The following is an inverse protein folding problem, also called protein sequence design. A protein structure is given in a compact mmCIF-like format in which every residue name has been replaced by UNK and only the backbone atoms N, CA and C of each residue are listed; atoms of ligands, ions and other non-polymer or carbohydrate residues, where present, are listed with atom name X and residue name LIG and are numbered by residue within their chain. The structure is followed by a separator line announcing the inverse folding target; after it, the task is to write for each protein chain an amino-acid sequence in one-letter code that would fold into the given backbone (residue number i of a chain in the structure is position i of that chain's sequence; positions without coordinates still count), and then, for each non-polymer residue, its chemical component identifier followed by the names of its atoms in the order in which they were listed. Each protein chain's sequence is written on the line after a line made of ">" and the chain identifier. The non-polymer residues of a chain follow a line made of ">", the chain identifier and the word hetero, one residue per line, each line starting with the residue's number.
data_IF_322091174528
#
_entry.id   IF_322091174528
#
_cell.length_a   1.000
_cell.length_b   1.000
_cell.length_c   1.000
_cell.angle_alpha   90.00
_cell.angle_beta   90.00
_cell.angle_gamma   90.00
#
_symmetry.space_group_name_H-M   'P 1'
#
loop_
_entity.id
_entity.type
_entity.pdbx_description
1 polymer ?
#
# COMPACT_ATOMS: atom_id res chain seq x y z
N UNK A 1 27.60 -7.18 -19.59
CA UNK A 1 28.76 -8.31 -19.04
C UNK A 1 26.65 -8.57 -17.92
N UNK A 2 26.41 -9.82 -18.25
CA UNK A 2 25.18 -10.08 -17.18
C UNK A 2 25.27 -10.34 -15.85
N UNK A 3 25.16 -9.63 -15.00
CA UNK A 3 25.18 -9.82 -13.58
C UNK A 3 24.40 -11.05 -12.92
N UNK A 4 25.38 -12.29 -12.14
CA UNK A 4 24.67 -13.12 -11.67
C UNK A 4 23.83 -12.61 -10.83
N UNK A 5 22.46 -14.08 -10.41
CA UNK A 5 21.64 -13.24 -9.30
C UNK A 5 22.43 -12.76 -7.62
N UNK A 6 23.89 -14.59 -8.05
CA UNK A 6 24.58 -13.98 -6.76
C UNK A 6 25.19 -12.75 -6.19
N UNK A 7 25.94 -12.60 -7.41
CA UNK A 7 26.26 -11.12 -7.61
C UNK A 7 25.55 -9.66 -6.82
N UNK A 8 24.54 -10.01 -7.84
CA UNK A 8 23.28 -8.86 -7.09
C UNK A 8 23.14 -8.86 -6.19
N UNK A 9 22.81 -10.18 -5.48
CA UNK A 9 22.46 -10.47 -3.76
C UNK A 9 23.52 -9.88 -3.06
N UNK A 10 24.81 -9.79 -3.21
CA UNK A 10 26.24 -9.49 -2.41
C UNK A 10 26.26 -8.20 -2.34
N UNK A 11 25.61 -7.82 -3.79
CA UNK A 11 25.98 -5.82 -3.38
C UNK A 11 24.28 -5.41 -2.82
N UNK A 12 23.46 -6.09 -2.80
CA UNK A 12 22.62 -5.25 -2.35
C UNK A 12 22.96 -5.79 -0.53
N UNK A 13 23.41 -6.44 -0.09
CA UNK A 13 23.94 -6.99 1.13
C UNK A 13 25.00 -6.04 1.52
N UNK A 14 25.55 -5.52 0.70
CA UNK A 14 26.24 -4.48 1.22
C UNK A 14 25.88 -3.02 1.15
N UNK A 15 24.75 -2.61 0.66
CA UNK A 15 23.58 -1.50 1.12
C UNK A 15 23.69 -0.86 2.65
N UNK A 16 24.37 0.33 3.05
CA UNK A 16 24.30 0.38 4.73
C UNK A 16 22.78 0.62 5.21
N UNK A 17 22.10 1.23 4.62
CA UNK A 17 20.97 2.25 5.06
C UNK A 17 19.47 0.80 4.45
N UNK A 18 18.68 0.86 6.06
CA UNK A 18 18.06 0.05 5.92
C UNK A 18 16.44 0.96 5.69
N UNK A 19 15.49 -0.43 5.67
CA UNK A 19 14.37 0.82 6.15
C UNK A 19 13.49 1.23 7.19
N UNK A 20 14.22 0.04 7.76
CA UNK A 20 14.50 0.67 9.44
C UNK A 20 15.09 1.16 10.19
N UNK A 21 16.07 2.04 9.28
CA UNK A 21 16.53 3.27 9.67
C UNK A 21 16.02 4.44 9.17
N UNK A 22 15.35 4.45 8.32
CA UNK A 22 14.51 5.80 7.72
C UNK A 22 12.94 5.96 8.51
N UNK A 23 12.90 4.76 8.68
CA UNK A 23 11.38 4.48 9.61
C UNK A 23 11.42 4.91 10.73
N UNK A 24 10.70 5.94 10.82
CA UNK A 24 9.87 5.54 12.56
C UNK A 24 9.88 4.84 13.35
N UNK A 25 8.43 4.09 12.78
CA UNK A 25 8.20 2.29 12.99
C UNK A 25 7.65 1.52 11.84
N UNK A 26 8.15 0.46 12.05
CA UNK A 26 7.39 -0.52 11.29
C UNK A 26 6.45 -1.60 12.57
N UNK A 27 5.29 -2.17 12.15
CA UNK A 27 4.88 -2.81 12.96
C UNK A 27 3.67 -3.22 12.04
N UNK A 28 2.98 -4.77 12.58
CA UNK A 28 2.41 -5.62 12.57
C UNK A 28 0.86 -5.21 12.22
N UNK A 29 -0.17 -5.86 11.29
CA UNK A 29 -1.45 -5.35 11.18
C UNK A 29 -2.16 -5.81 12.50
N UNK A 30 -3.66 -5.31 12.34
CA UNK A 30 -4.27 -5.75 13.70
C UNK A 30 -4.42 -7.07 13.59
N UNK A 31 -4.13 -7.90 15.12
CA UNK A 31 -4.06 -9.56 15.43
C UNK A 31 -6.00 -9.80 16.27
N UNK A 32 -7.17 -9.92 15.77
CA UNK A 32 -7.99 -10.27 16.42
C UNK A 32 -8.55 -12.02 16.55
N UNK A 33 -9.30 -12.27 17.83
CA UNK A 33 -9.66 -13.61 17.75
C UNK A 33 -10.72 -14.26 17.17
N UNK A 34 -11.54 -13.27 16.47
CA UNK A 34 -12.78 -13.58 15.79
C UNK A 34 -13.59 -12.19 14.67
N UNK A 35 -12.27 -12.17 13.72
CA UNK A 35 -12.18 -11.19 12.41
C UNK A 35 -13.57 -11.48 12.17
N UNK A 36 -14.51 -12.44 12.05
CA UNK A 36 -16.41 -12.48 11.49
C UNK A 36 -16.96 -11.54 13.00
N UNK A 37 -16.16 -10.88 13.68
CA UNK A 37 -16.54 -9.81 14.41
C UNK A 37 -16.98 -8.54 14.22
N UNK A 38 -15.54 -7.95 13.67
CA UNK A 38 -14.87 -7.05 13.23
C UNK A 38 -15.76 -6.39 12.17
N UNK A 39 -15.12 -7.42 10.76
CA UNK A 39 -15.41 -7.44 9.78
C UNK A 39 -16.72 -7.15 8.92
N UNK A 40 -16.89 -6.12 8.15
CA UNK A 40 -18.18 -5.22 8.24
C UNK A 40 -18.08 -5.91 6.31
N UNK A 41 -19.12 -6.57 5.73
CA UNK A 41 -19.58 -5.80 3.75
C UNK A 41 -20.47 -5.30 3.47
N UNK A 42 -19.89 -4.14 3.29
CA UNK A 42 -21.08 -3.14 2.18
C UNK A 42 -21.29 -3.60 1.40
N UNK A 43 -22.49 -3.77 1.01
CA UNK A 43 -23.29 -3.99 -0.27
C UNK A 43 -22.71 -2.97 -1.37
N UNK A 44 -23.32 -3.68 -2.39
CA UNK A 44 -22.39 -2.55 -3.79
C UNK A 44 -23.75 -1.57 -3.61
N UNK A 45 -24.50 -1.55 -3.70
CA UNK A 45 -26.25 -0.85 -3.78
C UNK A 45 -26.23 -0.26 -2.44
N UNK A 46 -25.37 0.08 -1.37
CA UNK A 46 -25.68 0.82 0.08
C UNK A 46 -25.24 2.57 -0.20
N UNK A 47 -26.20 3.32 0.02
CA UNK A 47 -25.60 5.18 0.47
C UNK A 47 -25.34 4.99 1.91
N UNK A 48 -24.97 6.28 2.25
CA UNK A 48 -24.91 6.33 3.56
C UNK A 48 -25.36 5.68 4.58
N UNK A 49 -27.21 5.17 4.63
CA UNK A 49 -27.65 4.49 5.66
C UNK A 49 -27.77 3.15 5.15
N UNK A 50 -26.74 3.07 4.94
CA UNK A 50 -26.85 1.51 4.32
C UNK A 50 -26.45 0.43 5.84
N UNK A 51 -26.72 -0.48 5.73
CA UNK A 51 -26.92 -1.84 6.72
C UNK A 51 -25.43 -2.51 6.17
N UNK A 52 -25.02 -3.08 7.00
CA UNK A 52 -23.62 -4.41 6.72
C UNK A 52 -24.10 -5.37 6.81
N UNK A 53 -23.62 -6.64 5.97
CA UNK A 53 -23.49 -8.04 6.18
C UNK A 53 -22.54 -8.34 7.11
N UNK A 54 -23.04 -8.61 8.48
CA UNK A 54 -22.38 -8.91 9.23
C UNK A 54 -22.08 -10.98 8.67
N UNK A 55 -20.70 -11.07 7.88
CA UNK A 55 -20.19 -12.25 7.66
C UNK A 55 -20.76 -13.55 8.54
N UNK A 56 -19.97 -13.28 10.20
CA UNK A 56 -20.56 -14.23 11.40
C UNK A 56 -22.20 -14.35 11.01
N UNK A 57 -23.13 -13.00 11.87
CA UNK A 57 -24.20 -13.81 11.27
C UNK A 57 -25.03 -14.10 10.41
N UNK A 58 -24.66 -13.31 9.14
CA UNK A 58 -25.51 -13.77 7.96
C UNK A 58 -26.85 -12.57 7.88
N UNK A 59 -26.51 -11.75 8.59
CA UNK A 59 -27.52 -10.26 8.72
C UNK A 59 -27.11 -9.49 8.75
N UNK A 60 -27.99 -8.54 8.11
CA UNK A 60 -28.22 -7.16 7.60
C UNK A 60 -27.92 -6.76 8.98
N UNK A 61 -26.79 -5.97 9.45
CA UNK A 61 -26.15 -5.08 10.86
C UNK A 61 -26.25 -3.70 10.40
N UNK A 62 -26.83 -2.13 11.79
CA UNK A 62 -26.01 -1.09 11.51
C UNK A 62 -25.51 -1.14 12.38
N UNK A 63 -24.58 0.06 12.18
CA UNK A 63 -23.13 0.33 12.33
C UNK A 63 -22.81 1.93 12.95
N UNK A 64 -22.89 2.08 14.03
CA UNK A 64 -22.11 4.03 14.04
C UNK A 64 -21.37 4.56 12.88
N UNK A 65 -20.90 4.89 11.82
CA UNK A 65 -19.92 5.22 10.68
C UNK A 65 -18.73 5.57 11.59
N UNK A 66 -19.00 6.33 12.56
CA UNK A 66 -17.70 6.77 13.57
C UNK A 66 -17.02 5.44 13.94
N UNK A 67 -17.36 4.73 14.05
CA UNK A 67 -16.69 2.95 14.49
C UNK A 67 -16.20 2.17 13.41
N UNK A 68 -16.65 2.60 12.00
CA UNK A 68 -16.23 1.94 10.73
C UNK A 68 -15.46 2.55 10.00
N UNK A 69 -14.22 1.54 9.62
CA UNK A 69 -13.14 2.22 8.61
C UNK A 69 -12.50 1.38 7.64
N UNK A 70 -12.10 2.05 6.87
CA UNK A 70 -11.73 1.50 5.14
C UNK A 70 -10.89 0.16 5.95
N UNK A 71 -10.97 -1.06 5.23
CA UNK A 71 -10.10 -2.28 5.17
C UNK A 71 -9.41 -2.82 4.03
N UNK A 72 -8.21 -2.79 4.52
CA UNK A 72 -7.36 -3.80 3.34
C UNK A 72 -7.15 -4.95 3.76
N UNK A 73 -7.79 -6.25 3.00
CA UNK A 73 -7.42 -7.35 2.98
C UNK A 73 -5.97 -7.74 2.07
N UNK A 74 -5.16 -8.22 3.18
CA UNK A 74 -3.97 -9.12 2.31
C UNK A 74 -4.36 -9.68 1.03
N UNK A 75 -5.62 -10.36 1.23
CA UNK A 75 -6.09 -11.33 0.06
C UNK A 75 -6.04 -10.01 -1.88
N UNK A 76 -6.15 -9.14 -1.10
CA UNK A 76 -6.15 -7.81 -2.22
C UNK A 76 -4.69 -7.01 -2.35
N UNK A 77 -3.43 -7.80 -2.79
CA UNK A 77 -2.33 -6.83 -3.03
C UNK A 77 -2.78 -6.21 -3.94
N UNK A 78 -2.17 -4.80 -3.62
CA UNK A 78 -2.25 -3.97 -5.04
C UNK A 78 -1.17 -2.94 -4.60
N UNK A 79 -0.92 -2.31 -5.63
CA UNK A 79 0.25 -1.82 -5.89
C UNK A 79 -0.22 -0.06 -6.18
N UNK A 80 0.73 1.12 -5.34
CA UNK A 80 0.61 2.36 -5.42
C UNK A 80 -0.88 3.07 -4.85
N UNK A 81 -1.57 2.44 -4.93
CA UNK A 81 -3.14 2.66 -4.35
C UNK A 81 -4.04 1.43 -3.64
N UNK A 82 -5.10 1.64 -2.77
CA UNK A 82 -5.81 0.78 -2.21
C UNK A 82 -7.09 0.37 -3.00
N UNK A 83 -7.43 -0.82 -3.41
CA UNK A 83 -8.64 -0.89 -3.93
C UNK A 83 -9.64 -1.02 -3.34
N UNK A 84 -10.74 0.10 -3.60
CA UNK A 84 -12.13 -0.15 -2.82
C UNK A 84 -12.25 -1.34 -2.84
N UNK A 85 -12.48 -1.66 -1.26
CA UNK A 85 -12.80 -2.75 -0.82
C UNK A 85 -14.41 -2.90 0.04
N UNK A 86 -14.75 -3.86 -0.55
CA UNK A 86 -16.46 -4.14 -0.24
C UNK A 86 -15.98 -4.38 1.31
N UNK A 87 -15.53 -4.75 2.15
CA UNK A 87 -15.10 -4.71 3.30
C UNK A 87 -14.84 -3.45 4.31
N UNK A 88 -15.11 -3.85 5.33
CA UNK A 88 -14.82 -2.44 6.44
C UNK A 88 -14.51 -3.09 7.72
N UNK A 89 -13.90 -2.78 8.55
CA UNK A 89 -13.42 -3.04 9.98
C UNK A 89 -14.08 -1.89 11.43
N UNK A 90 -14.96 -2.67 12.42
CA UNK A 90 -15.30 -1.95 13.09
C UNK A 90 -14.63 -1.91 14.28
N UNK A 91 -14.09 -0.59 14.36
CA UNK A 91 -12.89 -0.64 15.49
C UNK A 91 -13.51 0.54 16.73
N UNK A 92 -14.07 -0.65 17.97
CA UNK A 92 -15.03 0.44 18.96
C UNK A 92 -13.94 1.11 19.94
N UNK A 93 -12.74 1.75 19.50
CA UNK A 93 -11.86 2.65 20.03
C UNK A 93 -11.69 3.99 20.11
N UNK A 94 -11.32 4.56 20.72
CA UNK A 94 -11.27 5.85 20.71
C UNK A 94 -9.53 6.63 20.66
N UNK A 95 -9.41 7.55 20.64
CA UNK A 95 -8.48 8.48 20.83
C UNK A 95 -8.58 8.86 21.98
N UNK A 96 -7.34 8.42 23.20
CA UNK A 96 -6.71 8.87 24.33
C UNK A 96 -6.88 9.87 24.94
N UNK A 97 -7.59 10.83 25.22
CA UNK A 97 -7.47 12.09 25.88
C UNK A 97 -6.35 12.65 26.77
N UNK A 98 -5.64 11.70 27.29
CA UNK A 98 -4.83 11.62 28.11
C UNK A 98 -3.30 11.48 27.13
N UNK A 99 -3.59 11.08 26.03
CA UNK A 99 -1.83 10.81 25.18
C UNK A 99 -2.90 10.67 23.76
N UNK A 100 -2.54 11.89 23.15
CA UNK A 100 -3.18 11.83 21.67
C UNK A 100 -2.94 11.33 20.69
N UNK A 101 -1.76 10.04 21.42
CA UNK A 101 -1.42 9.29 20.41
C UNK A 101 -1.86 7.64 20.49
N UNK A 102 -2.37 7.24 21.97
CA UNK A 102 -2.85 5.92 22.17
C UNK A 102 -4.31 6.03 21.99
N UNK A 103 -4.55 4.81 21.27
CA UNK A 103 -6.21 4.91 21.34
C UNK A 103 -6.42 3.65 22.17
N UNK A 104 -7.58 4.07 23.14
CA UNK A 104 -8.32 2.92 24.18
C UNK A 104 -9.45 2.64 23.60
N UNK A 105 -10.23 1.19 24.01
CA UNK A 105 -10.69 0.77 23.94
C UNK A 105 -11.83 1.13 24.36
N UNK A 106 -13.38 1.55 24.11
CA UNK A 106 -14.30 2.25 24.58
C UNK A 106 -15.29 1.36 25.54
N UNK A 107 -14.91 1.70 26.81
CA UNK A 107 -15.12 0.46 27.60
C UNK A 107 -16.98 -0.12 27.50
N UNK A 108 -17.21 -0.55 28.07
CA UNK A 108 -19.00 -1.18 27.17
C UNK A 108 -20.28 -0.44 27.97
N UNK A 109 -20.09 0.01 29.08
CA UNK A 109 -21.12 1.26 29.53
C UNK A 109 -21.08 2.65 28.51
N UNK A 110 -19.43 2.71 27.90
CA UNK A 110 -19.49 4.06 26.99
C UNK A 110 -20.11 3.31 25.75
N UNK A 111 -19.32 2.22 25.37
CA UNK A 111 -19.93 1.98 23.95
C UNK A 111 -21.51 1.52 24.24
N UNK A 112 -22.21 1.47 24.94
CA UNK A 112 -23.55 0.94 25.35
C UNK A 112 -24.35 2.13 24.59
N UNK A 113 -23.85 3.36 25.67
CA UNK A 113 -24.66 4.48 25.37
C UNK A 113 -24.16 5.70 24.24
N UNK A 114 -22.58 5.52 23.60
CA UNK A 114 -22.48 6.20 22.79
C UNK A 114 -22.68 5.53 21.33
N UNK A 115 -22.46 4.26 21.03
CA UNK A 115 -23.11 3.56 19.78
C UNK A 115 -23.93 2.45 20.14
N UNK A 116 -25.30 2.33 20.71
CA UNK A 116 -25.81 1.11 20.74
C UNK A 116 -26.03 -0.02 20.46
N UNK A 117 -25.56 0.41 18.60
CA UNK A 117 -26.07 -0.49 17.58
C UNK A 117 -25.13 -1.60 17.33
N UNK A 118 -23.25 -0.64 17.72
CA UNK A 118 -22.07 -1.40 17.61
C UNK A 118 -22.00 -2.54 18.91
N UNK A 119 -22.55 -1.95 20.28
CA UNK A 119 -22.96 -2.75 21.35
C UNK A 119 -23.61 -4.25 21.23
N UNK A 120 -25.19 -3.63 20.80
CA UNK A 120 -25.84 -4.35 20.62
C UNK A 120 -25.55 -5.70 19.66
N UNK A 121 -24.71 -5.26 18.42
CA UNK A 121 -23.90 -6.49 17.64
C UNK A 121 -22.97 -7.39 18.15
N UNK A 122 -22.27 -6.61 18.78
CA UNK A 122 -21.19 -7.10 19.81
C UNK A 122 -21.66 -8.56 21.03
N UNK A 123 -22.80 -8.18 21.56
CA UNK A 123 -23.61 -8.73 22.25
C UNK A 123 -24.30 -10.14 21.93
N UNK A 124 -24.85 -9.70 20.60
CA UNK A 124 -25.71 -11.02 20.25
C UNK A 124 -24.63 -11.49 19.58
N UNK A 125 -23.44 -11.35 18.63
CA UNK A 125 -22.42 -12.26 17.95
C UNK A 125 -22.06 -13.20 19.31
N UNK A 126 -21.65 -12.63 20.65
CA UNK A 126 -20.92 -12.71 21.69
C UNK A 126 -22.22 -14.31 21.99
N UNK A 127 -23.77 -14.04 22.35
CA UNK A 127 -24.74 -14.93 22.54
C UNK A 127 -24.56 -16.10 21.39
N UNK A 128 -24.70 -15.74 19.91
CA UNK A 128 -24.62 -16.61 19.00
C UNK A 128 -23.03 -17.62 19.09
N UNK A 129 -21.78 -17.14 18.71
CA UNK A 129 -20.90 -17.78 18.30
C UNK A 129 -20.47 -18.43 19.80
N UNK A 130 -20.18 -17.57 20.78
CA UNK A 130 -19.78 -18.06 22.25
C UNK A 130 -20.49 -18.78 22.88
N UNK A 131 -22.05 -18.70 22.82
CA UNK A 131 -22.66 -19.22 23.85
C UNK A 131 -22.91 -18.50 25.07
N UNK A 132 -22.66 -17.47 25.17
CA UNK A 132 -22.08 -16.49 26.12
C UNK A 132 -23.24 -15.17 26.92
N UNK A 133 -23.85 -15.13 27.72
CA UNK A 133 -25.14 -14.31 28.08
C UNK A 133 -24.73 -13.58 29.33
N UNK A 134 -23.32 -13.84 29.50
CA UNK A 134 -22.31 -12.62 31.02
C UNK A 134 -22.60 -11.22 30.14
N UNK A 135 -22.50 -10.25 30.97
CA UNK A 135 -22.41 -8.62 30.32
C UNK A 135 -20.83 -8.83 29.58
N UNK A 136 -20.92 -7.72 28.88
CA UNK A 136 -19.81 -7.47 27.83
C UNK A 136 -18.69 -6.94 28.45
N UNK A 137 -17.71 -7.41 28.38
CA UNK A 137 -16.67 -6.71 28.94
C UNK A 137 -15.55 -6.10 27.64
N UNK A 138 -14.52 -5.80 27.61
CA UNK A 138 -13.83 -5.15 26.78
C UNK A 138 -12.87 -6.05 26.09
N UNK A 139 -12.58 -7.15 26.78
CA UNK A 139 -12.00 -7.95 26.43
C UNK A 139 -12.79 -8.85 24.84
N UNK A 140 -13.80 -8.85 25.06
CA UNK A 140 -14.35 -9.22 24.25
C UNK A 140 -14.43 -8.80 22.48
N UNK A 141 -14.03 -7.96 22.43
CA UNK A 141 -13.74 -7.20 21.15
C UNK A 141 -12.56 -6.55 20.94
N UNK A 142 -12.11 -6.40 22.22
CA UNK A 142 -10.61 -5.81 22.18
C UNK A 142 -9.49 -6.64 21.30
N UNK A 143 -8.74 -5.70 20.01
CA UNK A 143 -7.86 -6.27 18.96
C UNK A 143 -6.14 -6.42 19.84
N UNK A 144 -5.92 -7.21 19.37
CA UNK A 144 -3.87 -7.21 19.42
C UNK A 144 -3.71 -6.32 18.57
N UNK A 145 -2.32 -6.01 18.14
CA UNK A 145 -1.61 -4.81 17.96
C UNK A 145 -1.63 -3.29 18.56
N UNK A 146 -0.98 -3.02 19.36
CA UNK A 146 -0.66 -1.76 20.11
C UNK A 146 -0.04 -0.84 19.60
N UNK A 147 0.99 -1.28 18.27
CA UNK A 147 1.45 -0.51 17.62
C UNK A 147 1.16 0.13 16.52
N UNK A 148 -0.21 -0.67 15.63
CA UNK A 148 -1.06 -0.08 15.00
C UNK A 148 -2.15 0.79 15.20
N UNK A 149 -2.77 0.70 16.75
CA UNK A 149 -3.11 1.37 17.64
C UNK A 149 -2.48 3.14 18.10
N UNK A 150 -1.27 2.70 18.03
CA UNK A 150 -0.63 4.07 18.17
C UNK A 150 -0.17 4.78 16.99
N UNK A 151 0.12 4.31 15.56
CA UNK A 151 -0.08 5.33 14.27
C UNK A 151 -1.55 5.54 14.00
N UNK A 152 -2.09 4.62 14.44
CA UNK A 152 -3.94 4.77 13.36
C UNK A 152 -4.14 6.31 13.29
N UNK A 153 -5.01 6.51 12.33
CA UNK A 153 -4.62 7.94 11.50
C UNK A 153 -3.21 9.00 11.97
N UNK A 154 -2.27 8.19 11.85
CA UNK A 154 -0.80 8.40 10.71
C UNK A 154 -0.71 8.13 9.79
N UNK A 155 -0.55 9.04 8.87
CA UNK A 155 0.05 8.78 7.30
C UNK A 155 1.20 7.87 7.54
N UNK A 156 1.01 6.98 6.77
CA UNK A 156 2.01 4.91 6.70
C UNK A 156 1.84 4.64 5.26
N UNK A 157 2.90 3.90 4.86
CA UNK A 157 2.52 2.86 3.64
C UNK A 157 2.11 1.67 4.41
N UNK A 158 0.94 0.74 3.59
CA UNK A 158 0.52 -0.45 3.77
C UNK A 158 1.55 -1.16 3.14
N UNK A 159 2.40 -2.07 3.67
CA UNK A 159 2.97 -3.31 2.54
C UNK A 159 2.41 -4.55 2.69
N UNK A 160 1.60 -5.41 1.81
CA UNK A 160 0.79 -6.64 1.68
C UNK A 160 1.46 -7.50 1.31
N UNK A 161 0.81 -8.87 1.59
CA UNK A 161 1.54 -10.04 0.78
C UNK A 161 0.43 -10.49 -0.15
N UNK A 162 0.86 -10.33 -1.14
CA UNK A 162 0.10 -11.29 -2.51
C UNK A 162 1.05 -12.38 -2.63
N UNK A 163 1.30 -12.58 -4.21
CA UNK A 163 2.35 -12.54 -5.21
C UNK A 163 3.55 -12.44 -4.90
N UNK A 164 3.51 -11.36 -4.48
CA UNK A 164 4.99 -10.26 -4.23
C UNK A 164 4.72 -9.33 -3.58
N UNK A 165 5.54 -8.82 -3.12
CA UNK A 165 5.41 -7.45 -1.79
C UNK A 165 4.87 -6.28 -2.71
N UNK A 166 3.56 -5.79 -2.35
CA UNK A 166 3.07 -4.58 -2.51
C UNK A 166 2.67 -3.48 -1.69
N UNK A 167 2.95 -2.39 -2.28
CA UNK A 167 2.63 -1.34 -0.85
C UNK A 167 1.87 -0.24 -1.89
N UNK A 168 1.13 0.51 -0.99
CA UNK A 168 0.40 1.53 -1.09
C UNK A 168 0.44 2.87 -0.20
N UNK A 169 0.27 3.84 -0.45
CA UNK A 169 0.90 4.84 0.36
C UNK A 169 -0.95 5.48 1.10
N UNK A 170 -1.20 5.06 2.84
CA UNK A 170 -2.55 5.51 3.07
C UNK A 170 -1.95 7.14 3.82
N UNK A 171 -2.35 8.25 3.40
CA UNK A 171 -1.76 9.66 3.36
C UNK A 171 -2.78 10.05 4.65
N UNK A 172 -4.18 9.53 4.79
CA UNK A 172 -5.26 9.71 5.85
C UNK A 172 -4.81 8.82 7.20
N UNK A 173 -3.95 7.41 6.75
CA UNK A 173 -3.77 6.89 8.13
C UNK A 173 -4.70 6.27 8.90
N UNK A 174 -6.23 5.82 7.90
CA UNK A 174 -7.32 5.34 8.47
C UNK A 174 -7.38 3.54 8.21
N UNK A 175 -6.71 3.53 7.03
CA UNK A 175 -6.92 2.39 6.76
C UNK A 175 -6.47 1.04 7.63
N UNK A 176 -7.64 0.53 8.32
CA UNK A 176 -7.19 -0.95 8.80
C UNK A 176 -6.75 -2.56 8.05
N UNK A 177 -5.28 -2.97 8.78
CA UNK A 177 -5.18 -4.39 7.90
C UNK A 177 -4.30 -5.33 8.89
N UNK A 178 -4.93 -6.66 8.41
CA UNK A 178 -4.58 -7.55 9.32
C UNK A 178 -3.09 -8.47 8.61
N UNK A 179 -2.92 -8.75 7.63
CA UNK A 179 -1.91 -8.91 7.21
C UNK A 179 -0.73 -8.26 6.35
N UNK A 180 0.38 -8.26 6.55
CA UNK A 180 1.17 -7.14 6.31
C UNK A 180 1.64 -5.85 7.44
N UNK A 181 2.50 -4.88 7.07
CA UNK A 181 3.33 -4.35 7.75
C UNK A 181 2.67 -2.68 7.33
N UNK A 182 2.77 -2.41 8.39
CA UNK A 182 2.69 -0.63 8.79
C UNK A 182 4.17 0.58 8.10
N UNK A 183 4.07 0.83 7.71
CA UNK A 183 5.33 1.24 7.66
C UNK A 183 5.41 3.26 7.81
N UNK A 184 5.83 3.71 9.14
CA UNK A 184 5.68 5.12 9.46
C UNK A 184 7.46 5.75 9.33
N UNK A 185 6.97 6.74 8.45
CA UNK A 185 8.37 7.28 7.79
C UNK A 185 8.96 8.45 8.95
N UNK A 186 10.49 8.64 9.46
CA UNK A 186 10.93 9.86 9.83
C UNK A 186 10.91 10.96 9.35
N UNK A 187 10.81 11.00 7.53
CA UNK A 187 10.76 11.86 6.65
C UNK A 187 9.33 12.25 6.14
N UNK A 188 8.03 12.33 6.11
CA UNK A 188 6.87 12.79 5.52
C UNK A 188 7.18 12.67 4.14
N UNK A 189 8.00 13.59 3.55
CA UNK A 189 8.19 13.68 1.99
C UNK A 189 8.64 12.64 1.23
N UNK A 190 9.40 11.45 2.04
CA UNK A 190 9.71 10.45 1.22
C UNK A 190 8.27 9.65 1.25
N UNK A 191 7.52 9.78 1.87
CA UNK A 191 6.24 8.44 1.63
C UNK A 191 6.27 7.53 0.26
N UNK A 192 6.04 8.47 -0.94
CA UNK A 192 5.94 8.45 -2.41
C UNK A 192 7.26 7.76 -2.87
N UNK A 193 8.65 8.14 -2.39
CA UNK A 193 10.09 7.27 -2.82
C UNK A 193 10.09 6.05 -2.42
N UNK A 194 9.98 5.80 -1.18
CA UNK A 194 9.79 4.71 -0.27
C UNK A 194 8.62 3.80 -0.93
N UNK A 195 7.55 4.28 -1.73
CA UNK A 195 6.11 3.47 -2.08
C UNK A 195 6.70 2.95 -3.39
N UNK A 196 7.54 3.86 -4.38
CA UNK A 196 8.16 3.12 -5.47
C UNK A 196 9.04 2.48 -5.15
N UNK A 197 9.93 2.45 -4.59
CA UNK A 197 11.28 1.64 -3.89
C UNK A 197 10.64 -0.01 -3.72
N UNK A 198 9.59 0.05 -2.57
CA UNK A 198 8.78 -1.12 -2.12
C UNK A 198 7.94 -1.84 -3.37
N UNK A 199 7.40 -1.48 -4.13
CA UNK A 199 6.69 -1.91 -5.29
C UNK A 199 8.08 -2.08 -6.43
N UNK A 200 8.91 -2.16 -6.51
CA UNK A 200 9.82 -1.93 -7.72
C UNK A 200 10.64 -3.58 -7.65
N UNK A 201 11.50 -3.95 -8.64
CA UNK A 201 12.08 -5.15 -8.90
C UNK A 201 12.69 -5.43 -8.09
N UNK A 202 13.91 -4.31 -7.00
CA UNK A 202 14.19 -4.37 -5.75
C UNK A 202 13.65 -5.61 -4.79
N UNK A 203 12.07 -5.17 -4.57
CA UNK A 203 11.60 -5.47 -3.67
C UNK A 203 11.28 -7.92 -3.71
N UNK A 204 11.64 -7.97 -5.59
CA UNK A 204 11.41 -9.18 -5.79
C UNK A 204 12.81 -10.16 -5.27
N UNK A 205 13.92 -9.61 -5.14
CA UNK A 205 15.25 -10.61 -4.67
C UNK A 205 15.07 -10.01 -3.21
N UNK A 206 14.29 -8.85 -2.22
CA UNK A 206 14.39 -8.86 -0.79
C UNK A 206 14.08 -10.67 0.04
N UNK A 207 13.62 -11.12 -0.61
CA UNK A 207 13.96 -12.75 0.39
C UNK A 207 15.01 -13.45 0.18
N UNK A 208 15.60 -12.79 -1.16
CA UNK A 208 16.50 -13.62 -1.03
C UNK A 208 18.06 -13.43 -0.25
N UNK A 209 17.75 -12.19 0.25
CA UNK A 209 18.82 -11.02 1.44
C UNK A 209 18.51 -11.39 2.25
N UNK A 210 17.46 -11.80 2.67
CA UNK A 210 16.57 -12.09 4.07
C UNK A 210 17.02 -13.32 4.78
N UNK A 211 17.72 -14.44 3.72
CA UNK A 211 18.21 -15.99 3.98
C UNK A 211 18.08 -16.71 5.57
N UNK A 212 16.22 -16.73 5.80
CA UNK A 212 15.84 -17.70 7.00
C UNK A 212 15.34 -17.00 8.07
N UNK A 213 15.15 -15.43 7.71
CA UNK A 213 14.19 -14.66 8.60
C UNK A 213 12.64 -14.74 8.39
N UNK A 214 12.56 -15.12 7.06
CA UNK A 214 10.93 -15.05 6.45
C UNK A 214 10.70 -16.65 6.26
N UNK A 215 9.66 -16.32 7.60
CA UNK A 215 9.05 -17.98 7.40
C UNK A 215 8.41 -18.85 6.50
N UNK A 216 7.80 -17.54 5.67
CA UNK A 216 7.46 -18.44 4.09
C UNK A 216 8.10 -17.21 2.85
N UNK A 217 8.80 -17.49 1.88
CA UNK A 217 9.12 -16.43 0.95
C UNK A 217 8.09 -15.34 0.82
N UNK A 218 6.90 -15.26 1.12
CA UNK A 218 6.25 -14.52 0.84
C UNK A 218 5.56 -13.74 2.43
N UNK A 219 5.86 -13.58 3.31
CA UNK A 219 5.45 -13.40 4.73
C UNK A 219 6.22 -12.19 5.21
N UNK A 220 5.77 -10.79 4.84
CA UNK A 220 6.06 -9.51 5.45
C UNK A 220 5.90 -9.10 6.71
N UNK A 221 6.97 -10.12 7.35
CA UNK A 221 7.28 -9.46 8.75
C UNK A 221 7.98 -8.38 8.87
N UNK A 222 7.65 -7.52 10.03
CA UNK A 222 8.48 -6.34 10.47
C UNK A 222 9.56 -6.08 10.53
N UNK A 223 10.08 -7.18 11.56
CA UNK A 223 11.52 -7.44 11.42
C UNK A 223 12.19 -8.11 10.48
N UNK A 224 11.92 -8.52 9.70
CA UNK A 224 12.37 -8.71 8.27
C UNK A 224 12.31 -7.34 7.43
N UNK A 225 11.12 -6.61 7.11
CA UNK A 225 11.07 -5.20 6.77
C UNK A 225 11.75 -4.47 6.80
N UNK A 226 11.97 -4.55 8.09
CA UNK A 226 13.52 -3.07 8.93
C UNK A 226 14.68 -3.59 7.97
N UNK A 227 15.25 -4.83 7.42
CA UNK A 227 16.70 -5.04 7.40
C UNK A 227 15.84 -4.49 5.20
N UNK A 228 15.04 -4.12 5.19
CA UNK A 228 15.04 -3.79 3.52
C UNK A 228 15.87 -2.60 3.31
N UNK A 229 16.76 -3.35 2.27
CA UNK A 229 17.97 -2.03 2.32
C UNK A 229 17.44 -1.10 1.42
N UNK A 230 17.87 0.43 1.52
CA UNK A 230 17.12 1.73 0.73
C UNK A 230 18.65 2.48 0.43
N UNK A 231 18.28 2.57 -0.75
CA UNK A 231 19.52 3.68 -1.28
C UNK A 231 18.42 4.84 -1.63
N UNK A 232 19.31 6.00 -1.49
CA UNK A 232 18.81 7.23 -2.23
C UNK A 232 19.39 7.95 -3.16
N UNK A 233 18.94 8.44 -4.61
CA UNK A 233 19.85 8.91 -5.46
C UNK A 233 20.47 9.90 -5.06
N UNK A 234 22.29 9.85 -5.66
CA UNK A 234 22.51 11.20 -5.28
C UNK A 234 22.25 12.67 -5.88
N UNK A 235 21.49 12.57 -6.91
CA UNK A 235 20.77 13.89 -7.60
C UNK A 235 19.20 14.36 -6.46
N UNK A 236 19.12 15.46 -6.57
CA UNK A 236 17.60 15.25 -5.98
C UNK A 236 16.07 15.71 -6.69
N UNK A 237 17.04 15.84 -8.28
CA UNK A 237 16.17 15.50 -9.41
C UNK A 237 15.43 14.23 -9.85
N UNK A 238 16.31 13.52 -9.45
CA UNK A 238 15.94 11.84 -9.83
C UNK A 238 15.21 11.38 -8.58
N UNK A 239 15.09 11.78 -7.32
CA UNK A 239 14.19 11.48 -6.20
C UNK A 239 12.67 12.21 -6.14
N UNK A 240 13.18 13.49 -6.90
CA UNK A 240 11.80 14.00 -7.55
C UNK A 240 10.70 13.50 -8.55
N UNK A 241 11.64 12.87 -9.89
CA UNK A 241 10.90 12.45 -11.04
C UNK A 241 10.25 10.97 -10.17
N UNK A 242 11.34 10.10 -9.01
CA UNK A 242 10.80 9.39 -8.81
C UNK A 242 9.54 9.04 -8.22
N UNK A 243 9.44 10.19 -7.24
CA UNK A 243 8.72 10.45 -6.20
C UNK A 243 7.00 11.26 -7.26
N UNK A 244 7.67 11.96 -8.14
CA UNK A 244 6.26 12.46 -9.21
C UNK A 244 5.52 11.35 -9.68
N UNK A 245 5.96 10.40 -10.55
CA UNK A 245 6.20 9.19 -11.24
C UNK A 245 5.20 8.63 -9.85
N UNK A 246 5.51 7.75 -8.80
CA UNK A 246 4.98 7.24 -7.56
C UNK A 246 3.69 7.86 -7.41
N UNK A 247 3.22 9.33 -7.58
CA UNK A 247 2.17 9.97 -7.71
C UNK A 247 1.03 9.36 -8.83
N UNK A 248 1.76 9.71 -9.91
CA UNK A 248 1.14 9.37 -11.52
C UNK A 248 0.69 7.58 -11.17
N UNK A 249 1.60 6.93 -10.53
CA UNK A 249 0.96 5.29 -10.41
C UNK A 249 0.05 5.72 -9.49
N UNK A 250 -0.17 5.89 -8.28
CA UNK A 250 -0.88 6.05 -7.25
C UNK A 250 -2.89 6.18 -8.04
N UNK A 251 -2.40 7.62 -8.45
CA UNK A 251 -3.50 7.83 -9.27
C UNK A 251 -4.22 6.84 -10.33
N UNK A 252 -3.20 6.68 -11.27
CA UNK A 252 -3.53 5.58 -12.39
C UNK A 252 -3.91 4.16 -11.61
N UNK A 253 -3.87 3.76 -10.30
CA UNK A 253 -4.14 2.49 -9.88
C UNK A 253 -5.09 2.85 -9.31
N UNK A 254 -5.53 3.64 -8.40
CA UNK A 254 -7.12 3.91 -8.34
C UNK A 254 -8.21 4.19 -8.87
N UNK A 255 -7.90 4.90 -10.55
CA UNK A 255 -8.43 4.84 -11.83
C UNK A 255 -9.00 3.36 -12.22
N UNK A 256 -7.94 2.37 -12.15
CA UNK A 256 -8.04 1.14 -12.61
C UNK A 256 -9.02 0.26 -11.75
N UNK A 257 -9.10 0.54 -10.00
CA UNK A 257 -9.68 -0.17 -9.47
C UNK A 257 -11.38 0.67 -9.19
N UNK A 258 -11.18 1.68 -9.81
CA UNK A 258 -12.83 2.23 -9.54
C UNK A 258 -13.46 2.09 -10.91
N UNK A 259 -12.76 0.43 -11.53
CA UNK A 259 -13.23 0.59 -13.14
C UNK A 259 -13.53 -0.93 -12.65
N UNK A 260 -15.26 -1.05 -12.25
CA UNK A 260 -15.82 -2.46 -12.13
C UNK A 260 -15.96 -3.34 -13.73
N UNK A 261 -15.78 -2.80 -14.51
CA UNK A 261 -16.37 -3.58 -15.83
C UNK A 261 -15.23 -3.58 -16.58
N UNK A 262 -13.60 -4.27 -16.11
CA UNK A 262 -12.27 -4.34 -16.98
C UNK A 262 -12.05 -3.52 -17.11
N UNK A 263 -10.17 -3.53 -16.88
CA UNK A 263 -9.84 -2.32 -17.18
C UNK A 263 -9.31 -2.25 -18.48
N UNK A 264 -9.61 -1.32 -19.39
CA UNK A 264 -9.59 -0.86 -20.68
C UNK A 264 -7.59 -1.38 -20.88
N UNK A 265 -7.51 -2.01 -21.90
CA UNK A 265 -6.20 -1.66 -22.70
C UNK A 265 -5.04 -0.61 -22.56
N UNK A 266 -6.23 0.43 -23.06
CA UNK A 266 -4.90 1.62 -23.19
C UNK A 266 -4.64 2.18 -21.73
N UNK A 267 -5.39 2.15 -20.81
CA UNK A 267 -5.04 2.10 -19.39
C UNK A 267 -4.22 1.01 -18.34
N UNK A 268 -4.11 0.12 -19.01
CA UNK A 268 -3.36 -0.87 -18.90
C UNK A 268 -1.85 -0.50 -19.33
N UNK A 269 -1.51 -0.17 -20.02
CA UNK A 269 -0.45 -0.10 -21.18
C UNK A 269 0.05 1.23 -20.51
N UNK A 270 -0.75 2.22 -20.42
CA UNK A 270 -0.27 3.62 -19.57
C UNK A 270 0.53 3.50 -18.31
N UNK A 271 -0.45 2.41 -17.33
CA UNK A 271 0.01 2.31 -16.28
C UNK A 271 1.83 1.19 -16.39
N UNK A 272 1.67 0.20 -17.27
CA UNK A 272 3.11 -0.38 -17.11
C UNK A 272 4.09 0.54 -17.94
N UNK A 273 3.80 1.55 -18.40
CA UNK A 273 4.91 2.31 -19.04
C UNK A 273 5.53 3.27 -17.95
N UNK A 274 4.45 3.95 -17.10
CA UNK A 274 5.34 4.53 -15.84
C UNK A 274 5.85 3.60 -14.86
N UNK A 275 5.12 2.10 -14.80
CA UNK A 275 6.07 1.30 -13.76
C UNK A 275 7.01 0.97 -14.22
N UNK A 276 7.14 0.63 -15.46
CA UNK A 276 8.49 0.67 -16.06
C UNK A 276 10.14 1.55 -16.17
N UNK A 277 9.39 3.17 -16.01
CA UNK A 277 10.40 4.47 -15.83
C UNK A 277 10.45 4.36 -13.85
N UNK A 278 9.48 3.61 -13.47
CA UNK A 278 9.63 4.08 -11.95
C UNK A 278 10.59 2.79 -11.48
N UNK A 279 10.43 1.87 -12.00
CA UNK A 279 11.42 0.61 -11.79
C UNK A 279 13.03 1.26 -12.39
N UNK A 280 12.99 1.45 -13.07
CA UNK A 280 14.16 1.80 -14.38
C UNK A 280 15.00 3.15 -13.39
N UNK A 281 14.42 3.74 -13.20
CA UNK A 281 15.13 5.05 -11.66
C UNK A 281 15.25 4.31 -10.75
N UNK A 282 14.61 3.67 -10.23
CA UNK A 282 15.23 2.88 -9.05
C UNK A 282 16.26 2.06 -9.04
N UNK A 283 16.19 1.16 -10.28
CA UNK A 283 17.65 -0.04 -10.27
C UNK A 283 18.70 0.95 -10.96
N UNK A 284 18.78 1.53 -11.39
CA UNK A 284 19.65 2.61 -11.83
C UNK A 284 20.42 3.70 -10.72
N UNK A 285 19.24 3.64 -10.04
CA UNK A 285 20.07 4.42 -8.00
C UNK A 285 20.97 3.23 -7.31
N UNK A 286 20.00 2.06 -7.73
CA UNK A 286 20.83 0.90 -6.50
C UNK A 286 22.19 0.46 -7.43
N UNK A 287 22.21 0.64 -8.46
CA UNK A 287 23.62 -0.47 -9.58
C UNK A 287 24.21 0.58 -10.21
N UNK A 288 24.13 1.78 -10.74
CA UNK A 288 24.40 1.90 -11.64
C UNK A 288 24.81 3.34 -12.03
N UNK A 289 23.28 4.49 -11.78
CA UNK A 289 24.22 5.69 -11.97
C UNK A 289 24.18 5.91 -13.58
N UNK A 290 23.99 5.08 -14.21
CA UNK A 290 24.61 4.92 -16.22
C UNK A 290 23.24 5.00 -16.43
N UNK A 291 21.89 5.73 -16.69
CA UNK A 291 20.68 6.19 -17.13
C UNK A 291 20.99 6.90 -18.27
N UNK A 292 20.03 6.21 -19.61
CA UNK A 292 21.10 7.53 -20.84
C UNK A 292 20.72 8.73 -20.39
N UNK A 293 21.45 9.83 -20.76
CA UNK A 293 21.22 11.46 -20.45
C UNK A 293 20.66 11.65 -21.78
N UNK A 294 20.02 11.22 -22.39
CA UNK A 294 19.03 11.45 -23.32
C UNK A 294 17.50 11.15 -22.83
N UNK A 295 17.26 10.06 -22.22
CA UNK A 295 16.20 9.50 -21.32
C UNK A 295 15.83 10.85 -20.24
N UNK A 296 16.88 10.74 -19.37
CA UNK A 296 16.97 11.58 -18.69
C UNK A 296 16.27 12.84 -18.50
N UNK A 297 16.74 13.10 -19.76
CA UNK A 297 16.55 14.78 -19.88
C UNK A 297 15.05 15.03 -20.68
N UNK A 298 14.70 13.74 -21.22
CA UNK A 298 13.31 13.51 -21.37
C UNK A 298 12.46 13.58 -20.42
N UNK A 299 12.86 12.63 -19.66
CA UNK A 299 11.81 12.52 -18.59
C UNK A 299 12.00 13.91 -18.08
N UNK A 300 12.82 14.82 -17.44
CA UNK A 300 12.82 16.27 -16.79
C UNK A 300 12.49 16.80 -17.03
N UNK A 301 11.94 16.82 -18.85
CA UNK A 301 11.22 18.20 -19.50
C UNK A 301 9.72 17.75 -19.51
N UNK A 302 9.81 16.69 -19.93
CA UNK A 302 7.86 16.40 -19.38
C UNK A 302 7.70 15.86 -18.05
N UNK A 303 8.20 15.30 -17.38
CA UNK A 303 7.60 14.56 -16.04
C UNK A 303 7.80 15.68 -14.71
N UNK A 304 6.14 16.22 -14.48
CA UNK A 304 6.60 17.56 -13.19
C UNK A 304 5.09 16.99 -12.69
N UNK A 305 5.39 17.73 -11.08
CA UNK A 305 4.57 17.92 -10.33
C UNK A 305 3.28 17.81 -10.71
N UNK A 306 2.40 17.79 -10.76
CA UNK A 306 0.87 18.01 -11.21
C UNK A 306 0.72 19.41 -10.23
N UNK A 307 0.33 20.48 -10.72
CA UNK A 307 -0.15 21.50 -9.62
C UNK A 307 -1.44 21.45 -9.17
N UNK A 308 -2.23 20.46 -9.61
CA UNK A 308 -3.94 20.47 -9.16
C UNK A 308 -3.75 19.34 -8.32
N UNK A 309 -4.90 19.46 -7.70
CA UNK A 309 -5.36 18.12 -6.90
C UNK A 309 -5.24 16.41 -7.62
N UNK A 310 -4.77 15.89 -7.16
CA UNK A 310 -4.61 14.30 -7.98
C UNK A 310 -6.14 13.40 -7.77
N UNK A 311 -6.32 14.42 -6.72
CA UNK A 311 -7.99 13.32 -5.56
C UNK A 311 -9.21 14.49 -6.43
N UNK A 312 -9.11 15.84 -7.85
CA UNK A 312 -9.89 16.23 -8.09
C UNK A 312 -10.94 15.61 -9.02
N UNK A 313 -12.23 16.19 -9.63
CA UNK A 313 -13.62 15.63 -10.11
C UNK A 313 -13.24 15.23 -11.72
N UNK A 314 -11.89 15.71 -12.24
CA UNK A 314 -11.81 15.59 -13.31
C UNK A 314 -10.24 14.75 -13.86
N UNK A 315 -11.36 13.60 -13.72
CA UNK A 315 -10.22 12.37 -13.58
C UNK A 315 -9.79 12.06 -15.14
N UNK A 316 -10.81 12.58 -16.10
CA UNK A 316 -10.58 12.46 -17.68
C UNK A 316 -9.31 13.08 -18.24
N UNK A 317 -8.77 14.36 -17.61
CA UNK A 317 -8.43 15.81 -18.39
C UNK A 317 -6.58 15.35 -17.57
N UNK A 318 -6.70 14.56 -16.50
CA UNK A 318 -5.43 14.25 -15.69
C UNK A 318 -5.06 13.09 -16.68
N UNK A 319 -6.08 12.24 -16.87
CA UNK A 319 -5.47 10.93 -17.80
C UNK A 319 -5.28 10.91 -19.08
N UNK A 320 -5.80 12.17 -19.63
CA UNK A 320 -5.28 12.64 -21.00
C UNK A 320 -3.75 13.21 -21.10
N UNK A 321 -4.03 13.70 -19.64
CA UNK A 321 -2.88 14.64 -19.24
C UNK A 321 -1.12 13.66 -19.58
N UNK A 322 -1.61 12.56 -18.87
CA UNK A 322 -0.77 11.42 -18.53
C UNK A 322 -0.31 10.28 -20.18
N UNK A 323 -1.27 10.91 -20.79
CA UNK A 323 -1.18 10.14 -22.14
C UNK A 323 -0.16 10.72 -23.06
N UNK A 324 -0.75 12.15 -22.60
CA UNK A 324 0.67 12.76 -23.61
C UNK A 324 1.61 13.44 -23.25
N UNK A 325 1.79 13.17 -22.22
CA UNK A 325 3.48 13.08 -21.56
C UNK A 325 4.02 11.77 -21.79
N UNK A 326 3.09 10.48 -21.98
CA UNK A 326 3.94 9.45 -22.27
C UNK A 326 4.21 9.65 -24.09
N UNK A 327 3.31 10.12 -24.59
CA UNK A 327 3.79 10.35 -25.92
C UNK A 327 4.92 11.54 -26.48
N UNK A 328 4.92 12.45 -25.70
CA UNK A 328 6.15 13.29 -25.50
C UNK A 328 7.49 12.31 -25.48
N UNK A 329 7.20 11.73 -24.19
CA UNK A 329 8.55 10.54 -23.49
C UNK A 329 9.00 9.96 -25.12
N UNK A 330 7.89 9.29 -25.24
CA UNK A 330 7.88 8.28 -26.81
C UNK A 330 8.85 9.01 -27.92
N UNK A 331 8.81 10.70 -28.17
CA UNK A 331 9.04 10.97 -29.38
C UNK A 331 10.24 11.64 -28.86
N UNK A 332 10.67 11.79 -27.99
CA UNK A 332 11.65 13.08 -27.31
C UNK A 332 12.87 11.82 -27.36
N UNK A 333 12.56 10.56 -26.64
CA UNK A 333 13.53 9.65 -26.56
C UNK A 333 13.83 9.05 -27.98
N UNK A 334 14.86 8.26 -28.35
CA UNK A 334 14.68 7.47 -29.34
C UNK A 334 14.27 5.59 -28.79
N UNK A 335 13.38 5.65 -28.35
CA UNK A 335 12.95 4.86 -27.87
C UNK A 335 12.93 3.49 -28.15
N UNK A 336 13.08 2.80 -28.96
CA UNK A 336 13.39 2.34 -30.28
C UNK A 336 14.82 1.66 -29.96
N UNK A 337 15.72 2.68 -29.06
CA UNK A 337 17.34 2.24 -29.28
C UNK A 337 17.63 2.15 -27.57
N UNK A 338 16.59 2.77 -26.88
CA UNK A 338 16.71 2.16 -25.34
C UNK A 338 16.15 0.76 -24.45
N UNK A 339 16.83 -0.10 -25.50
CA UNK A 339 17.34 -1.65 -24.82
C UNK A 339 17.99 -1.42 -23.80
N UNK A 340 17.52 -1.74 -22.92
CA UNK A 340 17.67 -1.74 -21.63
C UNK A 340 18.79 -2.93 -21.43
N UNK A 341 19.93 -2.16 -21.31
CA UNK A 341 21.35 -3.57 -21.17
C UNK A 341 22.29 -2.86 -19.64
N UNK A 342 20.91 -3.08 -18.71
CA UNK A 342 21.78 -3.22 -17.24
C UNK A 342 22.28 -4.09 -17.65
N UNK A 343 22.07 -5.15 -18.02
CA UNK A 343 23.07 -6.67 -17.79
C UNK A 343 22.41 -6.95 -16.55
N UNK A 344 21.03 -6.91 -16.73
CA UNK A 344 20.53 -7.58 -15.02
C UNK A 344 19.30 -8.76 -15.45
N UNK A 345 19.68 -9.56 -14.54
CA UNK A 345 19.30 -10.91 -15.02
C UNK A 345 17.38 -11.19 -14.97
N UNK A 346 16.95 -12.02 -15.76
CA UNK A 346 15.16 -11.98 -16.04
C UNK A 346 14.85 -11.58 -14.90
N UNK A 347 15.15 -12.02 -13.48
CA UNK A 347 14.10 -11.67 -12.19
C UNK A 347 13.60 -10.31 -12.48
N UNK A 348 14.53 -9.24 -12.71
CA UNK A 348 14.72 -7.84 -13.01
C UNK A 348 13.48 -7.58 -14.13
N UNK A 349 13.11 -8.28 -14.98
CA UNK A 349 12.37 -8.18 -16.22
C UNK A 349 10.67 -7.97 -15.93
N UNK A 350 10.71 -6.95 -15.76
CA UNK A 350 8.70 -6.83 -16.04
C UNK A 350 8.80 -8.15 -17.41
N UNK A 351 8.26 -9.35 -16.77
CA UNK A 351 7.09 -10.05 -17.88
C UNK A 351 6.53 -9.05 -18.68
N UNK A 352 7.15 -8.79 -19.42
CA UNK A 352 6.56 -8.48 -21.37
C UNK A 352 5.31 -8.87 -21.75
N UNK A 353 3.85 -8.93 -21.06
CA UNK A 353 3.15 -9.80 -21.95
C UNK A 353 3.22 -9.84 -23.64
N UNK A 354 3.71 -11.25 -23.57
CA UNK A 354 4.16 -11.44 -25.20
C UNK A 354 3.07 -11.03 -26.15
N UNK A 355 2.60 -10.08 -26.43
CA UNK A 355 1.68 -9.27 -27.01
C UNK A 355 2.42 -8.64 -27.74
N UNK A 356 2.69 -8.81 -29.36
CA UNK A 356 3.08 -8.16 -30.17
C UNK A 356 2.80 -7.08 -30.57
N UNK A 357 3.40 -6.21 -30.91
CA UNK A 357 2.73 -4.65 -31.18
C UNK A 357 1.84 -4.69 -32.27
#
# INVERSE_FOLDING_TARGET
>A
MSLKQSEIVEKIYEIPVTLGDVSESIFEGINTKNSLLHRLYLPEEGGSDSYYLCEGLCEPVFIEPELVYPYVSGASSEKFAFRPSPYRFMLPYELSMEKKTEYNVIPPEELKTKFPMAYGRILEFKEKFLHDTSPLKSADYSIKGRQFLEYFNTPKIIATEGYHLQAAYDAEGNHVFENGCGIVLKDPGRYAYITAVLNSSIARIFPSVCNSEMIYPSYVAPAAMKRFPIVFPDNMLTEDLITTISGYLAFLNREKYARDYGVPDWLRKLIAFYEQISNLLVLDTYFVNDLDPGLLNALEENIHPYAGDMNSEDSDTLLNSLYYIQQQILEASSYQKCKFNLGLPEIFNFSLSNEKF
#
